data_IF_737547860483
#
_entry.id   IF_737547860483
#
_cell.length_a   1.000
_cell.length_b   1.000
_cell.length_c   1.000
_cell.angle_alpha   90.00
_cell.angle_beta   90.00
_cell.angle_gamma   90.00
#
_symmetry.space_group_name_H-M   'P 1'
#
loop_
_entity.id
_entity.type
_entity.pdbx_description
1 polymer ?
#
# COMPACT_ATOMS: atom_id res chain seq x y z
N UNK A 1 -13.90 -7.83 -17.34
CA UNK A 1 -13.40 -8.06 -15.97
C UNK A 1 -12.29 -7.38 -16.10
N UNK A 2 -12.05 -6.40 -14.96
CA UNK A 2 -11.04 -4.88 -15.14
C UNK A 2 -10.46 -5.50 -14.29
N UNK A 3 -8.83 -4.59 -14.87
CA UNK A 3 -7.70 -5.04 -13.87
C UNK A 3 -7.93 -3.93 -12.39
N UNK A 4 -8.83 -2.80 -12.38
CA UNK A 4 -8.72 -2.71 -10.97
C UNK A 4 -9.40 -3.77 -10.02
N UNK A 5 -10.57 -4.31 -10.81
CA UNK A 5 -11.23 -5.35 -10.11
C UNK A 5 -10.42 -5.92 -9.75
N UNK A 6 -9.48 -6.75 -10.02
CA UNK A 6 -8.90 -8.36 -9.66
C UNK A 6 -8.07 -7.55 -8.99
N UNK A 7 -7.08 -6.63 -9.07
CA UNK A 7 -6.20 -5.71 -7.71
C UNK A 7 -6.40 -5.76 -6.52
N UNK A 8 -8.31 -5.20 -6.65
CA UNK A 8 -8.69 -5.56 -5.67
C UNK A 8 -9.33 -6.36 -4.45
N UNK A 9 -9.36 -7.27 -5.64
CA UNK A 9 -9.93 -8.68 -4.68
C UNK A 9 -8.53 -9.59 -4.17
N UNK A 10 -7.29 -9.30 -5.00
CA UNK A 10 -6.13 -9.40 -4.69
C UNK A 10 -5.51 -8.68 -3.68
N UNK A 11 -6.04 -7.53 -3.18
CA UNK A 11 -5.06 -7.25 -1.67
C UNK A 11 -5.76 -8.22 -0.46
N UNK A 12 -7.13 -8.48 -0.67
CA UNK A 12 -7.86 -9.08 -0.08
C UNK A 12 -7.19 -11.12 0.78
N UNK A 13 -6.55 -10.90 -0.70
CA UNK A 13 -5.89 -12.63 -0.92
C UNK A 13 -4.27 -12.45 -0.33
N UNK A 14 -3.64 -10.98 0.14
CA UNK A 14 -2.47 -10.80 0.68
C UNK A 14 -2.37 -11.18 2.34
N UNK A 15 -3.34 -11.17 2.59
CA UNK A 15 -3.31 -12.15 4.62
C UNK A 15 -2.53 -13.38 4.10
N UNK A 16 -3.19 -14.10 3.28
CA UNK A 16 -2.98 -16.05 3.04
C UNK A 16 -1.40 -15.95 2.05
N UNK A 17 -1.59 -15.21 1.33
CA UNK A 17 -0.15 -15.58 0.29
C UNK A 17 0.27 -14.53 0.37
N UNK A 18 0.54 -13.22 0.36
CA UNK A 18 1.29 -12.53 0.78
C UNK A 18 1.31 -11.93 -0.50
N UNK A 19 2.47 -11.07 -0.76
CA UNK A 19 2.52 -9.46 -1.62
C UNK A 19 3.27 -10.78 -2.95
N UNK A 20 2.26 -11.51 -3.45
CA UNK A 20 2.91 -12.57 -4.65
C UNK A 20 2.33 -12.28 -5.61
N UNK A 21 3.27 -13.01 -6.81
CA UNK A 21 2.14 -13.44 -7.85
C UNK A 21 0.77 -14.46 -7.87
N UNK A 22 1.22 -15.09 -7.09
CA UNK A 22 0.17 -16.21 -7.10
C UNK A 22 -1.68 -15.59 -6.04
N UNK A 23 -1.20 -14.52 -5.24
CA UNK A 23 -2.24 -13.36 -4.86
C UNK A 23 -3.11 -12.94 -5.86
N UNK A 24 -2.23 -12.40 -7.12
CA UNK A 24 -2.99 -11.72 -7.70
C UNK A 24 -3.84 -12.67 -9.12
N UNK A 25 -2.72 -13.64 -9.16
CA UNK A 25 -3.69 -15.24 -10.35
C UNK A 25 -4.30 -15.53 -9.78
N UNK A 26 -4.90 -15.66 -8.63
CA UNK A 26 -6.07 -16.04 -7.94
C UNK A 26 -7.06 -15.23 -7.13
N UNK A 27 -7.00 -14.04 -7.87
CA UNK A 27 -7.82 -13.14 -7.80
C UNK A 27 -8.85 -12.93 -8.40
N UNK A 28 -8.88 -13.83 -9.52
CA UNK A 28 -9.78 -14.07 -10.40
C UNK A 28 -10.98 -15.30 -10.02
N UNK A 29 -10.84 -15.81 -8.94
CA UNK A 29 -11.76 -17.12 -8.30
C UNK A 29 -12.50 -16.35 -7.68
N UNK A 30 -11.85 -15.02 -7.15
CA UNK A 30 -12.36 -14.47 -6.06
C UNK A 30 -13.92 -13.42 -6.78
N UNK A 31 -13.79 -13.63 -8.27
CA UNK A 31 -14.99 -12.81 -9.20
C UNK A 31 -16.42 -13.30 -8.44
N UNK A 32 -17.74 -12.35 -8.70
CA UNK A 32 -18.97 -12.86 -8.80
C UNK A 32 -19.35 -13.84 -9.67
N UNK A 33 -20.23 -14.64 -9.15
CA UNK A 33 -20.78 -15.77 -10.05
C UNK A 33 -21.20 -15.27 -11.38
N UNK A 34 -20.71 -16.16 -12.19
CA UNK A 34 -21.08 -15.85 -13.76
C UNK A 34 -19.94 -15.12 -14.42
N UNK A 35 -19.00 -14.77 -13.30
CA UNK A 35 -17.38 -13.96 -13.82
C UNK A 35 -15.95 -14.79 -13.55
N UNK A 36 -16.19 -15.78 -12.56
CA UNK A 36 -15.45 -16.43 -11.68
C UNK A 36 -14.93 -17.14 -12.86
N UNK A 37 -13.76 -17.41 -12.63
CA UNK A 37 -12.85 -18.36 -13.51
C UNK A 37 -12.63 -19.47 -12.76
N UNK A 38 -12.81 -20.62 -13.41
CA UNK A 38 -12.45 -22.23 -12.34
C UNK A 38 -11.32 -22.38 -12.21
N UNK A 39 -10.24 -21.58 -12.83
CA UNK A 39 -8.75 -21.95 -12.51
C UNK A 39 -7.81 -20.23 -12.35
N UNK A 40 -6.84 -20.23 -11.77
CA UNK A 40 -5.89 -18.94 -11.62
C UNK A 40 -5.32 -18.45 -13.29
N UNK A 41 -5.06 -17.35 -12.86
CA UNK A 41 -4.16 -16.93 -14.05
C UNK A 41 -3.64 -17.39 -14.27
N UNK A 42 -2.45 -17.35 -15.80
CA UNK A 42 -1.65 -17.70 -15.84
C UNK A 42 -0.86 -16.92 -15.81
N UNK A 43 0.90 -17.66 -15.40
CA UNK A 43 2.04 -16.38 -14.98
C UNK A 43 2.21 -15.59 -16.41
N UNK A 44 2.13 -15.28 -18.15
CA UNK A 44 1.70 -14.63 -18.64
C UNK A 44 0.66 -13.48 -18.67
N UNK A 45 -0.44 -14.05 -17.52
CA UNK A 45 -1.77 -13.17 -17.89
C UNK A 45 -1.44 -12.52 -16.34
N UNK A 46 -0.71 -12.47 -15.80
CA UNK A 46 0.13 -11.74 -14.78
C UNK A 46 0.53 -10.74 -15.03
N UNK A 47 1.41 -11.31 -15.86
CA UNK A 47 2.62 -10.14 -16.42
C UNK A 47 1.96 -9.02 -17.17
N UNK A 48 0.67 -9.48 -18.41
CA UNK A 48 0.25 -8.78 -18.94
C UNK A 48 -0.15 -7.35 -17.99
N UNK A 49 -0.93 -7.87 -17.40
CA UNK A 49 -2.44 -7.36 -16.48
C UNK A 49 -1.55 -6.58 -14.87
N UNK A 50 -0.67 -6.82 -14.54
CA UNK A 50 0.23 -6.04 -12.79
C UNK A 50 1.70 -6.04 -13.58
N UNK A 51 2.30 -6.46 -14.39
CA UNK A 51 3.71 -6.15 -14.63
C UNK A 51 4.85 -7.63 -14.66
N UNK A 52 6.10 -7.68 -15.48
CA UNK A 52 6.84 -8.45 -15.41
C UNK A 52 7.50 -8.58 -14.11
N UNK A 53 7.74 -9.93 -13.59
CA UNK A 53 8.67 -10.58 -12.50
C UNK A 53 8.18 -9.74 -11.29
N UNK A 54 8.95 -9.20 -10.69
CA UNK A 54 8.68 -8.66 -8.91
C UNK A 54 7.68 -6.55 -9.91
N UNK A 55 7.57 -6.38 -10.89
CA UNK A 55 6.84 -4.80 -11.03
C UNK A 55 5.54 -5.66 -10.83
N UNK A 56 4.89 -6.53 -11.11
CA UNK A 56 3.85 -7.30 -10.44
C UNK A 56 3.37 -6.82 -9.19
N UNK A 57 4.09 -7.29 -8.09
CA UNK A 57 4.33 -7.33 -6.71
C UNK A 57 4.50 -6.40 -6.57
N UNK A 58 4.96 -5.30 -7.06
CA UNK A 58 5.21 -3.90 -6.32
C UNK A 58 3.90 -3.48 -6.88
N UNK A 59 2.87 -3.68 -8.00
CA UNK A 59 1.54 -3.16 -8.16
C UNK A 59 0.66 -3.77 -7.23
N UNK A 60 0.89 -4.55 -6.50
CA UNK A 60 -0.13 -5.42 -5.63
C UNK A 60 0.23 -4.95 -4.02
N UNK A 61 1.75 -4.62 -4.28
CA UNK A 61 2.17 -3.38 -2.72
C UNK A 61 1.49 -2.32 -2.79
N UNK A 62 1.53 -1.42 -3.88
CA UNK A 62 1.21 -0.43 -3.98
C UNK A 62 -0.70 -0.08 -4.10
N UNK A 63 -1.15 -1.07 -4.64
CA UNK A 63 -2.14 -1.29 -4.47
C UNK A 63 -3.35 -1.21 -2.68
N UNK A 64 -2.39 -2.16 -2.26
CA UNK A 64 -2.20 -2.19 -0.75
C UNK A 64 -2.44 -0.77 0.00
N UNK A 65 -0.77 -0.46 -0.36
CA UNK A 65 -1.02 0.96 0.06
C UNK A 65 -1.95 2.00 0.02
N UNK A 66 -2.37 2.37 -1.10
CA UNK A 66 -3.40 3.47 -2.07
C UNK A 66 -4.54 3.11 -0.74
N UNK A 67 -5.17 1.94 -0.93
CA UNK A 67 -6.38 1.64 -0.14
C UNK A 67 -6.12 1.47 1.48
N UNK A 68 -5.25 1.25 2.00
CA UNK A 68 -5.00 1.68 3.16
C UNK A 68 -4.95 3.50 3.57
N UNK A 69 -4.17 4.32 2.52
CA UNK A 69 -4.81 5.15 2.54
C UNK A 69 -6.41 6.08 2.17
N UNK A 70 -6.98 5.69 1.24
CA UNK A 70 -8.51 5.54 1.33
C UNK A 70 -8.80 5.26 2.62
N UNK A 71 -8.67 4.06 3.60
CA UNK A 71 -9.31 3.58 4.68
C UNK A 71 -9.07 4.69 5.69
N UNK A 72 -7.88 5.61 5.36
CA UNK A 72 -8.28 6.88 6.18
C UNK A 72 -9.21 7.67 6.27
N UNK A 73 -9.75 8.25 5.17
CA UNK A 73 -11.24 8.85 5.01
C UNK A 73 -12.54 7.85 5.35
N UNK A 74 -12.37 6.81 5.92
CA UNK A 74 -13.74 6.24 6.77
C UNK A 74 -12.97 6.42 8.14
N UNK A 75 -12.39 7.33 8.48
CA UNK A 75 -12.21 7.21 10.04
C UNK A 75 -13.82 8.40 10.49
N UNK A 76 -14.46 8.28 11.52
CA UNK A 76 -15.25 8.76 12.02
C UNK A 76 -14.67 10.02 13.31
N UNK A 77 -15.02 11.28 13.15
CA UNK A 77 -14.96 12.49 13.73
C UNK A 77 -13.39 12.77 13.90
N UNK A 78 -12.57 12.98 12.54
CA UNK A 78 -11.38 12.70 12.01
C UNK A 78 -10.05 13.46 12.97
N UNK A 79 -9.31 12.98 13.71
CA UNK A 79 -8.42 13.71 14.31
C UNK A 79 -6.80 12.96 13.80
N UNK A 80 -6.34 13.63 13.73
CA UNK A 80 -4.80 13.71 13.12
C UNK A 80 -4.13 12.14 13.81
N UNK A 81 -4.35 12.02 14.83
CA UNK A 81 -3.70 10.95 16.12
C UNK A 81 -4.81 10.35 15.33
N UNK A 82 -6.20 9.91 15.15
CA UNK A 82 -7.65 8.78 14.77
C UNK A 82 -7.19 8.17 13.50
N UNK A 83 -6.48 9.45 12.51
CA UNK A 83 -6.29 9.46 10.92
C UNK A 83 -5.05 8.40 11.01
N UNK A 84 -4.11 8.54 11.55
CA UNK A 84 -2.56 8.12 11.31
C UNK A 84 -2.36 6.85 11.76
N UNK A 85 -3.26 6.73 12.90
CA UNK A 85 -3.52 5.12 13.60
C UNK A 85 -4.20 4.70 12.89
N UNK A 86 -5.19 4.90 12.55
CA UNK A 86 -6.07 4.42 11.26
C UNK A 86 -4.82 3.71 9.94
N UNK A 87 -4.31 4.47 9.72
CA UNK A 87 -3.17 3.89 9.01
C UNK A 87 -2.49 2.83 9.06
N UNK A 88 -1.88 3.24 10.13
CA UNK A 88 -0.81 1.78 10.60
C UNK A 88 -1.80 0.93 11.29
N UNK A 89 -2.97 0.50 12.01
CA UNK A 89 -3.26 -0.33 12.07
C UNK A 89 -4.03 -1.15 10.89
N UNK A 90 -4.19 -0.34 9.93
CA UNK A 90 -4.54 -1.13 8.53
C UNK A 90 -3.66 -2.14 7.70
N UNK A 91 -2.31 -1.91 8.47
CA UNK A 91 -1.34 -3.13 8.28
C UNK A 91 -1.42 -4.29 8.86
N UNK A 92 -1.61 -4.13 10.41
CA UNK A 92 -2.17 -5.27 11.11
C UNK A 92 -2.46 -6.63 10.44
N UNK A 93 -2.97 -6.63 9.85
CA UNK A 93 -4.00 -8.11 8.97
C UNK A 93 -2.50 -8.79 8.37
N UNK A 94 -1.01 -8.36 8.29
CA UNK A 94 -0.49 -8.69 7.10
C UNK A 94 0.84 -8.16 7.87
N UNK A 95 1.47 -7.81 8.78
CA UNK A 95 2.89 -7.59 9.14
C UNK A 95 3.87 -8.22 8.98
N UNK A 96 3.29 -9.90 9.12
CA UNK A 96 4.47 -10.90 8.50
C UNK A 96 4.75 -10.71 7.21
N UNK A 97 4.33 -10.16 6.07
CA UNK A 97 4.19 -10.11 5.08
C UNK A 97 5.13 -8.68 4.77
N UNK A 98 5.42 -7.75 5.37
CA UNK A 98 5.34 -6.46 5.19
C UNK A 98 6.80 -5.64 5.44
N UNK A 99 7.63 -6.74 5.96
CA UNK A 99 9.35 -6.67 5.88
C UNK A 99 9.82 -7.05 4.29
N UNK A 100 9.30 -8.35 3.88
CA UNK A 100 9.60 -8.27 2.34
C UNK A 100 8.75 -7.38 1.03
N UNK A 101 7.34 -6.85 1.71
CA UNK A 101 7.38 -5.84 0.89
C UNK A 101 7.80 -4.68 0.78
N UNK A 102 8.58 -3.84 1.55
CA UNK A 102 9.14 -3.08 1.77
C UNK A 102 10.65 -2.93 1.71
N UNK A 103 11.37 -4.33 1.97
CA UNK A 103 12.67 -4.58 0.82
C UNK A 103 12.37 -4.79 -0.47
N UNK A 104 11.15 -5.13 -1.34
CA UNK A 104 11.02 -5.09 -2.57
C UNK A 104 11.15 -3.74 -3.24
N UNK A 105 9.63 -2.44 -2.44
CA UNK A 105 9.85 -1.81 -3.02
C UNK A 105 11.45 -0.41 -2.60
N UNK A 106 11.97 -1.14 -1.35
CA UNK A 106 13.03 -0.11 -1.35
C UNK A 106 14.28 -0.66 -2.68
N UNK A 107 14.17 -1.87 -3.11
CA UNK A 107 15.33 -2.52 -3.95
C UNK A 107 14.66 -1.73 -5.43
N UNK A 108 16.03 -0.82 -6.03
CA UNK A 108 16.03 -0.58 -7.33
C UNK A 108 15.22 -1.75 -8.06
N UNK A 109 15.27 -0.89 -9.80
CA UNK A 109 15.11 -1.70 -10.56
C UNK A 109 16.09 -2.19 -11.50
N UNK A 110 17.01 -1.65 -11.56
CA UNK A 110 18.03 -1.38 -12.20
C UNK A 110 19.23 -1.95 -11.40
N UNK A 111 19.09 -2.18 -10.01
CA UNK A 111 20.48 -2.66 -9.54
C UNK A 111 21.00 -1.81 -8.70
N UNK A 112 21.09 -0.72 -9.05
CA UNK A 112 21.93 0.38 -8.47
C UNK A 112 21.10 1.80 -8.25
N UNK A 113 20.76 2.60 -7.07
CA UNK A 113 22.11 2.12 -5.82
C UNK A 113 21.39 1.12 -4.86
N UNK A 114 21.53 -0.03 -4.31
CA UNK A 114 21.53 -0.78 -3.32
C UNK A 114 20.06 -0.50 -2.77
N UNK A 115 19.47 0.47 -1.99
CA UNK A 115 18.84 1.30 -1.97
C UNK A 115 17.72 2.39 -2.49
N UNK A 116 16.47 2.44 -2.92
CA UNK A 116 15.73 3.38 -2.89
C UNK A 116 14.77 4.28 -2.28
N UNK A 117 15.06 4.94 -1.56
CA UNK A 117 14.15 6.06 -0.51
C UNK A 117 13.01 6.32 -0.78
N UNK A 118 12.97 6.74 -2.64
CA UNK A 118 11.73 7.54 -2.93
C UNK A 118 10.94 6.88 -2.97
N UNK A 119 10.16 5.83 -3.27
CA UNK A 119 8.69 4.93 -2.34
C UNK A 119 8.46 5.40 -1.34
N UNK A 120 9.22 4.75 -0.03
CA UNK A 120 8.84 5.25 0.92
C UNK A 120 8.70 6.63 1.14
N UNK A 121 9.17 7.62 0.81
CA UNK A 121 9.26 9.25 0.99
C UNK A 121 7.80 9.67 0.26
N UNK A 122 7.53 9.34 -0.96
CA UNK A 122 6.55 9.49 -1.46
C UNK A 122 5.32 8.63 -0.82
N UNK A 123 5.24 7.96 -0.04
CA UNK A 123 4.40 6.89 0.43
C UNK A 123 4.12 7.92 1.80
N UNK A 124 5.17 8.59 2.51
CA UNK A 124 4.61 9.39 3.67
C UNK A 124 4.04 10.73 3.38
N UNK A 125 4.34 11.46 2.63
CA UNK A 125 4.04 12.58 1.89
C UNK A 125 2.74 12.35 1.55
N UNK A 126 2.21 11.37 0.77
CA UNK A 126 0.86 11.35 0.38
C UNK A 126 0.16 11.06 1.42
N UNK A 127 0.39 10.13 2.99
CA UNK A 127 -0.57 9.73 3.89
C UNK A 127 -0.14 11.09 4.54
N UNK A 128 0.57 12.10 4.69
CA UNK A 128 0.42 13.23 5.10
C UNK A 128 -0.22 14.45 4.52
N UNK A 129 -0.82 14.28 3.26
CA UNK A 129 -1.40 15.53 2.47
C UNK A 129 -2.48 14.70 2.61
N UNK A 130 -3.24 13.60 2.43
CA UNK A 130 -4.45 12.86 2.97
C UNK A 130 -4.70 13.41 4.16
N UNK A 131 -3.82 13.12 5.24
CA UNK A 131 -4.05 13.17 6.34
C UNK A 131 -4.64 14.98 6.78
N UNK A 132 -3.25 15.78 6.36
CA UNK A 132 -4.16 17.23 6.48
C UNK A 132 -5.48 17.44 5.19
N UNK A 133 -6.00 16.93 4.20
CA UNK A 133 -7.34 16.95 3.78
C UNK A 133 -8.41 16.26 4.45
N UNK A 134 -8.27 15.04 4.97
CA UNK A 134 -9.56 14.57 6.04
C UNK A 134 -9.35 15.52 7.20
N UNK A 135 -8.38 16.21 7.88
CA UNK A 135 -8.63 16.70 9.02
C UNK A 135 -8.90 17.93 8.96
N UNK A 136 -8.95 19.13 7.68
CA UNK A 136 -10.07 19.68 7.26
C UNK A 136 -8.50 21.31 7.51
N UNK A 137 -7.31 20.75 7.55
CA UNK A 137 -6.04 21.73 7.34
C UNK A 137 -6.86 22.89 6.78
N UNK A 138 -6.00 24.08 7.61
CA UNK A 138 -5.85 25.25 6.25
C UNK A 138 -4.37 26.13 6.44
N UNK A 139 -3.32 25.14 7.06
CA UNK A 139 -2.45 25.63 6.62
C UNK A 139 -2.10 26.13 4.95
N UNK A 140 -0.74 27.57 4.80
CA UNK A 140 -0.73 28.10 3.42
C UNK A 140 0.39 28.43 3.69
N UNK A 141 1.36 28.26 2.34
CA UNK A 141 2.87 29.20 2.48
C UNK A 141 3.53 28.01 3.23
N UNK A 142 4.29 28.54 3.62
CA UNK A 142 5.75 28.00 4.82
C UNK A 142 5.02 26.99 5.48
N UNK A 143 3.72 27.20 6.12
CA UNK A 143 3.22 26.53 7.33
C UNK A 143 2.81 25.18 6.45
N UNK A 144 2.17 25.36 5.43
CA UNK A 144 2.13 23.99 4.53
C UNK A 144 3.22 23.03 4.52
N UNK A 145 3.99 23.77 4.21
CA UNK A 145 5.34 22.81 4.08
C UNK A 145 5.43 22.12 5.20
N UNK A 146 5.81 22.47 5.86
CA UNK A 146 6.29 22.50 7.48
C UNK A 146 5.04 21.16 8.10
N UNK A 147 3.76 21.98 7.67
CA UNK A 147 2.86 20.56 8.68
C UNK A 147 3.04 19.24 8.03
N UNK A 148 3.22 19.40 7.07
CA UNK A 148 3.00 17.71 5.90
C UNK A 148 4.82 17.29 6.19
N UNK A 149 5.71 17.93 6.22
CA UNK A 149 7.20 17.41 6.79
C UNK A 149 7.11 16.19 8.04
N UNK A 150 6.31 17.38 8.59
CA UNK A 150 6.48 17.40 10.58
C UNK A 150 5.11 15.30 10.78
N UNK A 151 4.14 15.74 9.46
CA UNK A 151 3.02 14.62 9.78
C UNK A 151 3.52 13.38 9.11
N UNK A 152 4.39 13.34 8.10
CA UNK A 152 5.38 11.89 6.97
C UNK A 152 6.18 12.14 7.96
N UNK A 153 6.94 12.58 8.93
CA UNK A 153 7.85 12.14 9.46
C UNK A 153 7.67 11.29 11.09
N UNK A 154 6.72 11.86 11.79
CA UNK A 154 5.40 11.01 12.63
C UNK A 154 5.22 9.48 12.04
N UNK A 155 4.60 9.50 11.14
CA UNK A 155 3.95 8.64 10.60
C UNK A 155 5.38 7.28 10.15
N UNK A 156 5.99 7.94 9.55
CA UNK A 156 7.54 7.51 9.24
C UNK A 156 8.40 6.84 10.32
N UNK A 157 8.55 7.63 11.61
CA UNK A 157 9.25 7.42 13.06
C UNK A 157 7.60 5.71 13.64
N UNK A 158 7.17 6.48 13.13
CA UNK A 158 5.82 5.27 13.91
C UNK A 158 5.79 3.90 13.38
N UNK A 159 5.79 4.25 11.75
CA UNK A 159 6.05 2.79 10.75
C UNK A 159 7.09 1.91 11.31
N UNK A 160 8.09 2.33 11.26
CA UNK A 160 9.70 1.69 11.39
C UNK A 160 9.93 1.51 12.91
N UNK A 161 8.58 1.67 14.27
CA UNK A 161 8.59 1.18 15.15
C UNK A 161 7.59 -0.42 15.51
N UNK A 162 7.27 -0.15 14.34
CA UNK A 162 5.89 -1.59 14.25
C UNK A 162 6.95 -3.05 13.58
N UNK A 163 7.71 -2.32 12.82
CA UNK A 163 8.59 -3.33 11.99
C UNK A 163 9.86 -3.87 13.09
N UNK A 164 10.04 -3.51 14.15
CA UNK A 164 11.11 -3.76 15.21
C UNK A 164 10.03 -4.87 16.03
N UNK A 165 10.54 -6.24 16.57
CA UNK A 165 10.27 -6.58 17.50
C UNK A 165 10.61 -6.13 18.51
N UNK A 166 10.17 -6.02 19.74
CA UNK A 166 10.87 -5.34 21.26
C UNK A 166 11.13 -6.89 21.70
#
# INVERSE_FOLDING_TARGET
>A
MSRIQLLQLATSLVKTHGFTRAALAESVLLLPPGQAHPEPLSDTAVSSLFGNGDDARRTLIHAWLDQGIRHMGTVPSPTLKSVLHARLQYNEPVLQHLPEAFALLASPSSGVPLLDPIPALKHASRIADESCYITSDTSVQLSWYARRASIAGIYGASGGSILIPV
#
